data_IF_526053331715
#
_entry.id   IF_526053331715
#
_cell.length_a   1.000
_cell.length_b   1.000
_cell.length_c   1.000
_cell.angle_alpha   90.00
_cell.angle_beta   90.00
_cell.angle_gamma   90.00
#
_symmetry.space_group_name_H-M   'P 1'
#
loop_
_entity.id
_entity.type
_entity.pdbx_description
1 polymer ?
#
# COMPACT_ATOMS: atom_id res chain seq x y z
N UNK A 1 -11.87 56.10 27.33
CA UNK A 1 -11.62 54.62 26.54
C UNK A 1 -12.67 53.57 27.63
N UNK A 2 -13.35 52.76 27.09
CA UNK A 2 -13.79 51.82 28.28
C UNK A 2 -13.40 50.75 27.86
N UNK A 3 -13.16 50.46 28.86
CA UNK A 3 -12.36 48.50 28.90
C UNK A 3 -13.50 47.59 28.95
N UNK A 4 -14.95 47.49 28.85
CA UNK A 4 -15.60 46.88 28.70
C UNK A 4 -15.85 46.25 26.99
N UNK A 5 -15.49 46.95 26.27
CA UNK A 5 -15.59 46.40 24.69
C UNK A 5 -14.16 45.39 24.68
N UNK A 6 -13.28 45.17 25.28
CA UNK A 6 -12.44 43.91 25.34
C UNK A 6 -12.37 42.73 25.57
N UNK A 7 -13.33 42.75 27.02
CA UNK A 7 -13.70 41.65 27.45
C UNK A 7 -15.19 40.88 26.73
N UNK A 8 -15.60 41.69 25.97
CA UNK A 8 -16.93 40.75 24.54
C UNK A 8 -15.92 40.10 23.19
N UNK A 9 -14.88 40.38 23.22
CA UNK A 9 -14.19 39.58 21.83
C UNK A 9 -13.68 38.49 22.33
N UNK A 10 -12.79 38.19 23.39
CA UNK A 10 -12.18 37.37 24.38
C UNK A 10 -13.12 36.34 23.90
N UNK A 11 -14.69 36.40 24.86
CA UNK A 11 -15.43 35.16 24.82
C UNK A 11 -16.36 34.81 22.93
N UNK A 12 -16.14 35.54 22.26
CA UNK A 12 -16.43 35.29 20.95
C UNK A 12 -15.48 34.40 19.96
N UNK A 13 -13.94 34.87 20.53
CA UNK A 13 -12.61 33.95 20.49
C UNK A 13 -13.15 32.56 20.69
N UNK A 14 -13.57 32.40 21.68
CA UNK A 14 -13.29 31.43 22.35
C UNK A 14 -14.67 30.22 21.92
N UNK A 15 -15.69 30.83 21.42
CA UNK A 15 -16.85 30.57 21.13
C UNK A 15 -16.76 30.04 19.45
N UNK A 16 -15.84 30.38 18.66
CA UNK A 16 -15.38 30.45 17.29
C UNK A 16 -15.01 29.64 17.46
N UNK A 17 -13.68 29.31 18.17
CA UNK A 17 -12.59 28.21 18.36
C UNK A 17 -13.11 27.24 18.80
N UNK A 18 -14.77 27.17 19.56
CA UNK A 18 -15.68 25.20 19.76
C UNK A 18 -15.77 25.21 18.56
N UNK A 19 -16.78 26.28 18.20
CA UNK A 19 -17.60 25.65 16.68
C UNK A 19 -16.88 25.04 15.85
N UNK A 20 -15.13 25.15 15.96
CA UNK A 20 -14.58 24.86 14.89
C UNK A 20 -13.78 24.01 15.02
N UNK A 21 -13.58 23.60 16.57
CA UNK A 21 -13.34 22.25 17.17
C UNK A 21 -14.35 21.20 16.73
N UNK A 22 -15.36 21.19 17.22
CA UNK A 22 -16.56 20.67 17.02
C UNK A 22 -16.77 20.34 15.29
N UNK A 23 -16.89 20.97 14.71
CA UNK A 23 -16.65 20.16 12.88
C UNK A 23 -15.71 19.57 12.37
N UNK A 24 -14.32 19.77 13.79
CA UNK A 24 -12.94 19.18 13.17
C UNK A 24 -13.31 17.48 13.96
N UNK A 25 -13.98 17.18 15.22
CA UNK A 25 -14.20 15.76 15.80
C UNK A 25 -14.86 14.93 14.53
N UNK A 26 -15.88 15.71 13.93
CA UNK A 26 -17.08 15.38 13.55
C UNK A 26 -16.69 14.54 12.27
N UNK A 27 -15.75 14.76 11.82
CA UNK A 27 -14.93 14.41 10.24
C UNK A 27 -13.82 13.13 10.77
N UNK A 28 -13.70 12.61 12.05
CA UNK A 28 -12.62 11.70 12.47
C UNK A 28 -13.16 10.42 13.07
N UNK A 29 -14.76 10.29 13.70
CA UNK A 29 -15.04 9.14 14.00
C UNK A 29 -15.78 8.16 13.49
N UNK A 30 -15.87 8.59 11.70
CA UNK A 30 -16.87 7.93 10.70
C UNK A 30 -15.48 7.35 9.96
N UNK A 31 -13.98 7.46 10.60
CA UNK A 31 -13.02 7.01 9.15
C UNK A 31 -12.71 5.45 9.33
N UNK A 32 -12.86 4.95 10.14
CA UNK A 32 -12.50 3.28 9.87
C UNK A 32 -13.19 2.66 9.43
N UNK A 33 -14.82 2.64 9.36
CA UNK A 33 -15.74 2.06 8.54
C UNK A 33 -16.18 2.92 7.24
N UNK A 34 -15.48 4.17 7.11
CA UNK A 34 -16.29 5.40 5.58
C UNK A 34 -14.48 5.01 4.89
N UNK A 35 -13.25 4.74 5.22
CA UNK A 35 -11.65 4.46 4.43
C UNK A 35 -12.05 3.00 4.17
N UNK A 36 -12.62 2.02 4.60
CA UNK A 36 -12.88 0.60 4.01
C UNK A 36 -13.75 0.50 2.58
N UNK A 37 -15.11 1.42 2.79
CA UNK A 37 -15.38 1.50 1.22
C UNK A 37 -15.14 2.03 1.08
N UNK A 38 -14.63 3.50 1.56
CA UNK A 38 -13.27 4.31 0.20
C UNK A 38 -12.80 3.57 -0.62
N UNK A 39 -11.87 2.86 0.17
CA UNK A 39 -11.07 1.92 -0.60
C UNK A 39 -11.67 0.97 -1.47
N UNK A 40 -12.87 0.01 -0.91
CA UNK A 40 -13.42 -0.32 -2.21
C UNK A 40 -14.10 0.24 -3.45
N UNK A 41 -14.23 1.46 -3.41
CA UNK A 41 -14.47 2.39 -4.33
C UNK A 41 -13.63 2.88 -5.39
N UNK A 42 -12.56 2.68 -4.50
CA UNK A 42 -11.12 3.26 -5.39
C UNK A 42 -10.19 2.41 -6.13
N UNK A 43 -9.74 3.10 -6.82
CA UNK A 43 -8.90 2.24 -8.19
C UNK A 43 -7.66 2.77 -7.93
N UNK A 44 -6.06 2.16 -8.07
CA UNK A 44 -5.03 2.64 -7.94
C UNK A 44 -5.03 2.57 -10.04
N UNK A 45 -3.97 3.60 -10.36
CA UNK A 45 -3.50 3.94 -12.02
C UNK A 45 -2.45 4.27 -11.94
N UNK A 46 -1.73 3.23 -12.27
CA UNK A 46 0.03 3.14 -12.40
C UNK A 46 0.53 3.51 -14.08
N UNK A 47 1.92 3.78 -13.85
CA UNK A 47 2.14 4.40 -15.36
C UNK A 47 1.44 5.64 -16.37
N UNK A 48 0.66 6.67 -15.13
CA UNK A 48 0.65 7.81 -15.77
C UNK A 48 1.72 8.53 -15.82
N UNK A 49 1.04 9.22 -16.85
CA UNK A 49 2.54 9.80 -17.43
C UNK A 49 2.15 11.39 -16.63
N UNK A 50 3.71 11.63 -16.29
CA UNK A 50 3.94 13.00 -15.79
C UNK A 50 3.84 14.31 -15.73
N UNK A 51 3.14 14.86 -17.18
CA UNK A 51 2.52 16.03 -17.44
C UNK A 51 0.93 15.76 -17.45
N UNK A 52 0.33 14.64 -16.78
CA UNK A 52 -1.28 14.51 -16.38
C UNK A 52 -1.92 15.11 -15.08
N UNK A 53 -2.88 15.97 -15.46
CA UNK A 53 -3.35 16.76 -14.35
C UNK A 53 -4.43 16.00 -13.87
N UNK A 54 -4.80 16.41 -12.83
CA UNK A 54 -6.48 15.63 -12.68
C UNK A 54 -7.59 15.77 -13.31
N UNK A 55 -7.97 17.04 -14.32
CA UNK A 55 -8.83 16.80 -15.00
C UNK A 55 -8.50 16.02 -16.20
N UNK A 56 -7.33 15.70 -16.67
CA UNK A 56 -6.85 14.56 -18.00
C UNK A 56 -7.67 13.21 -17.40
N UNK A 57 -7.23 12.85 -16.13
CA UNK A 57 -7.51 11.55 -15.53
C UNK A 57 -9.34 11.32 -15.36
N UNK A 58 -9.58 12.75 -14.58
CA UNK A 58 -11.25 13.05 -14.49
C UNK A 58 -11.83 12.51 -15.74
N UNK A 59 -11.76 13.50 -17.37
CA UNK A 59 -12.42 13.11 -18.31
C UNK A 59 -12.10 11.82 -19.26
N UNK A 60 -10.81 11.28 -18.79
CA UNK A 60 -10.57 9.80 -19.07
C UNK A 60 -11.30 8.59 -18.32
N UNK A 61 -11.53 8.68 -17.35
CA UNK A 61 -12.52 7.58 -16.21
C UNK A 61 -13.97 8.58 -16.06
N UNK A 62 -14.40 9.49 -16.37
CA UNK A 62 -15.63 9.94 -16.75
C UNK A 62 -16.58 8.76 -17.19
N UNK A 63 -15.80 7.98 -18.30
CA UNK A 63 -17.42 6.79 -18.84
C UNK A 63 -17.21 5.79 -17.73
N UNK A 64 -16.67 5.65 -16.82
CA UNK A 64 -17.14 4.59 -16.53
C UNK A 64 -17.46 5.22 -14.94
N UNK A 65 -17.78 5.78 -14.26
CA UNK A 65 -18.68 6.58 -13.45
C UNK A 65 -18.25 8.20 -12.82
N UNK A 66 -19.22 8.06 -11.91
CA UNK A 66 -18.84 9.69 -11.12
C UNK A 66 -17.59 9.67 -10.48
N UNK A 67 -16.79 10.57 -10.18
CA UNK A 67 -15.88 10.73 -9.21
C UNK A 67 -15.79 11.49 -8.12
N UNK A 68 -15.56 11.13 -7.15
CA UNK A 68 -15.48 11.90 -5.92
C UNK A 68 -14.07 12.65 -5.72
N UNK A 69 -12.89 12.21 -5.70
CA UNK A 69 -11.66 12.32 -5.81
C UNK A 69 -10.41 11.92 -6.43
N UNK A 70 -9.81 12.68 -6.76
CA UNK A 70 -8.47 12.48 -7.56
C UNK A 70 -7.05 12.82 -6.81
N UNK A 71 -6.56 11.72 -6.51
CA UNK A 71 -5.58 12.50 -5.72
C UNK A 71 -3.73 11.56 -6.88
N UNK A 72 -3.09 12.42 -7.06
CA UNK A 72 -2.12 12.52 -7.80
C UNK A 72 -0.81 12.04 -6.85
N UNK A 73 -0.33 10.97 -6.90
CA UNK A 73 0.92 10.82 -6.02
C UNK A 73 2.02 11.67 -6.14
N UNK A 74 2.35 12.44 -5.51
CA UNK A 74 3.95 13.48 -5.74
C UNK A 74 4.45 12.84 -4.64
N UNK A 75 6.24 12.83 -5.04
CA UNK A 75 6.91 12.46 -4.36
C UNK A 75 7.40 13.64 -3.18
N UNK A 76 7.58 13.75 -1.57
CA UNK A 76 7.21 14.81 -0.99
C UNK A 76 8.93 15.68 -1.11
N UNK A 77 9.96 14.82 -1.77
CA UNK A 77 11.33 15.49 -1.41
C UNK A 77 11.41 16.89 -2.97
N UNK A 78 11.47 15.67 -3.85
CA UNK A 78 11.60 16.10 -5.40
C UNK A 78 10.32 17.16 -5.57
N UNK A 79 8.92 17.15 -4.97
CA UNK A 79 7.75 17.38 -5.77
C UNK A 79 7.52 16.79 -7.23
N UNK A 80 8.40 15.63 -7.94
CA UNK A 80 7.78 15.29 -9.02
C UNK A 80 6.97 13.90 -8.60
N UNK A 81 5.45 14.14 -9.51
CA UNK A 81 4.84 13.16 -9.75
C UNK A 81 5.21 11.66 -9.82
N UNK A 82 5.00 10.50 -9.02
CA UNK A 82 5.29 9.45 -8.86
C UNK A 82 5.04 8.44 -10.32
N UNK A 83 4.11 8.72 -10.70
CA UNK A 83 3.38 8.24 -12.25
C UNK A 83 2.74 7.29 -11.54
N UNK A 84 1.45 7.40 -10.67
CA UNK A 84 0.54 6.99 -10.46
C UNK A 84 -0.67 7.55 -9.14
N UNK A 85 -1.82 7.59 -9.57
CA UNK A 85 -2.63 8.35 -9.10
C UNK A 85 -3.36 7.28 -8.39
N UNK A 86 -4.30 7.63 -7.56
CA UNK A 86 -6.14 7.02 -6.82
C UNK A 86 -6.99 7.80 -7.16
N UNK A 87 -8.03 6.89 -7.58
CA UNK A 87 -9.28 7.43 -8.15
C UNK A 87 -10.28 6.99 -7.12
N UNK A 88 -11.60 7.74 -6.43
CA UNK A 88 -12.49 7.22 -5.55
C UNK A 88 -13.12 7.80 -6.96
N UNK A 89 -14.09 6.49 -6.99
CA UNK A 89 -15.20 6.93 -7.41
C UNK A 89 -16.84 6.68 -6.31
N UNK A 90 -18.08 7.47 -7.07
CA UNK A 90 -18.89 7.44 -5.97
C UNK A 90 -19.57 6.16 -5.41
N UNK A 91 -19.11 5.09 -7.20
CA UNK A 91 -20.11 3.31 -7.19
C UNK A 91 -19.20 2.99 -6.65
N UNK A 92 -19.04 1.46 -6.17
CA UNK A 92 -18.32 0.38 -6.29
C UNK A 92 -18.49 -0.14 -7.82
N UNK A 93 -19.57 0.08 -8.58
CA UNK A 93 -19.60 -0.50 -9.74
C UNK A 93 -18.35 0.27 -10.91
N UNK A 94 -18.77 1.59 -11.03
CA UNK A 94 -17.51 2.30 -11.43
C UNK A 94 -15.87 1.58 -11.59
N UNK A 95 -15.85 1.40 -10.42
CA UNK A 95 -14.75 0.41 -10.09
C UNK A 95 -14.31 -0.32 -10.99
N UNK A 96 -15.55 -1.22 -11.10
CA UNK A 96 -15.46 -2.29 -12.40
C UNK A 96 -15.24 -2.15 -13.48
N UNK A 97 -16.00 -1.01 -14.39
CA UNK A 97 -15.45 -0.69 -15.35
C UNK A 97 -14.36 0.29 -15.48
N UNK A 98 -13.80 0.67 -14.52
CA UNK A 98 -12.36 1.05 -14.66
C UNK A 98 -11.37 -0.05 -14.71
N UNK A 99 -11.59 -0.67 -14.59
CA UNK A 99 -10.59 -1.77 -14.14
C UNK A 99 -10.79 -2.46 -16.03
N UNK A 100 -11.84 -2.48 -16.56
CA UNK A 100 -11.76 -2.83 -18.10
C UNK A 100 -11.02 -1.23 -18.81
N UNK A 101 -10.43 -0.55 -18.01
CA UNK A 101 -9.54 0.66 -19.06
C UNK A 101 -8.07 -0.36 -18.35
N UNK A 102 -7.87 -1.63 -18.11
CA UNK A 102 -6.66 -1.97 -18.05
C UNK A 102 -6.00 -1.96 -19.37
N UNK A 103 -4.62 -1.31 -18.96
CA UNK A 103 -3.66 -1.51 -20.15
C UNK A 103 -3.92 -0.88 -21.80
N UNK A 104 -4.69 0.30 -21.65
CA UNK A 104 -5.03 1.09 -22.43
C UNK A 104 -4.56 2.45 -22.60
N UNK A 105 -4.03 2.90 -23.95
CA UNK A 105 -3.30 4.47 -23.64
C UNK A 105 -4.22 5.52 -22.97
N UNK A 106 -3.32 5.83 -22.29
CA UNK A 106 -3.58 7.31 -21.84
C UNK A 106 -2.54 8.43 -22.17
N UNK A 107 -1.99 9.45 -22.84
CA UNK A 107 -1.51 10.31 -22.56
C UNK A 107 -0.23 9.94 -23.46
N UNK A 108 -0.11 8.67 -24.18
CA UNK A 108 0.81 8.04 -25.36
C UNK A 108 1.52 6.91 -23.91
N UNK A 109 0.80 6.74 -23.15
CA UNK A 109 1.54 5.55 -22.11
C UNK A 109 0.57 4.63 -21.59
N UNK A 110 0.66 3.43 -21.37
CA UNK A 110 -0.04 2.10 -21.44
C UNK A 110 -0.54 2.37 -20.27
N UNK A 111 -1.65 2.75 -19.50
CA UNK A 111 -1.99 3.12 -17.86
C UNK A 111 -2.64 1.02 -17.27
N UNK A 112 -1.79 1.44 -16.07
CA UNK A 112 -2.42 -0.11 -15.00
C UNK A 112 -3.28 0.74 -14.01
N UNK A 113 -4.19 0.11 -14.33
CA UNK A 113 -5.53 0.24 -13.37
C UNK A 113 -5.95 -1.62 -12.55
N UNK A 114 -5.62 -0.94 -11.28
CA UNK A 114 -6.19 -2.34 -10.60
C UNK A 114 -6.76 -1.57 -9.21
N UNK A 115 -7.80 -2.14 -8.41
CA UNK A 115 -8.51 -1.71 -7.50
C UNK A 115 -7.38 -1.13 -6.39
N UNK A 116 -7.49 -0.38 -5.74
CA UNK A 116 -6.65 -0.01 -4.37
C UNK A 116 -7.08 -1.10 -3.42
N UNK A 117 -5.24 -1.21 -2.84
CA UNK A 117 -5.19 -2.17 -1.93
C UNK A 117 -5.41 -1.63 -0.37
N UNK A 118 -6.46 -1.81 0.18
CA UNK A 118 -6.10 -1.92 2.19
C UNK A 118 -5.05 -2.07 2.62
N UNK A 119 -4.51 -0.89 2.69
CA UNK A 119 -3.53 -0.54 3.64
C UNK A 119 -3.46 -1.37 4.94
N UNK A 120 -3.12 -2.73 5.05
CA UNK A 120 -2.89 -3.82 6.10
C UNK A 120 -1.59 -3.56 6.67
N UNK A 121 -1.80 -2.68 7.63
CA UNK A 121 0.18 -2.57 8.67
C UNK A 121 0.58 -3.95 8.58
N UNK A 122 1.69 -4.05 8.43
CA UNK A 122 2.98 -5.04 8.20
C UNK A 122 2.68 -6.12 7.00
N UNK A 123 2.10 -5.96 6.03
CA UNK A 123 2.17 -7.01 5.80
C UNK A 123 3.88 -5.80 4.16
N UNK A 124 3.85 -5.09 4.78
CA UNK A 124 4.92 -4.67 3.68
C UNK A 124 6.35 -5.17 3.82
N UNK A 125 6.09 -6.44 2.45
CA UNK A 125 7.44 -6.91 2.35
C UNK A 125 7.89 -7.99 3.38
N UNK A 126 6.69 -8.90 3.50
CA UNK A 126 7.32 -10.10 4.00
C UNK A 126 8.43 -10.70 3.50
N UNK A 127 10.02 -10.50 3.68
CA UNK A 127 11.21 -10.79 2.78
C UNK A 127 10.64 -12.49 2.82
N UNK A 128 10.86 -12.74 1.35
CA UNK A 128 10.78 -14.11 0.74
C UNK A 128 11.39 -15.04 2.15
N UNK A 129 10.89 -16.13 2.84
CA UNK A 129 11.61 -16.89 3.77
C UNK A 129 12.82 -17.11 2.94
N UNK A 130 14.10 -17.01 3.09
CA UNK A 130 15.30 -17.83 2.86
C UNK A 130 15.84 -17.51 1.82
N UNK A 131 16.48 -16.56 1.14
CA UNK A 131 18.10 -16.97 0.33
C UNK A 131 19.04 -15.76 0.94
N UNK A 132 18.98 -15.45 1.90
CA UNK A 132 20.05 -14.84 2.99
C UNK A 132 21.61 -15.41 3.08
N UNK A 133 22.27 -15.79 2.28
CA UNK A 133 24.03 -16.00 2.92
C UNK A 133 24.12 -15.61 4.56
N UNK A 134 24.37 -16.39 5.18
CA UNK A 134 24.82 -16.23 6.84
C UNK A 134 25.55 -17.86 7.10
N UNK A 135 26.59 -17.49 7.45
CA UNK A 135 27.49 -18.58 8.01
C UNK A 135 26.54 -18.66 9.35
N UNK A 136 26.90 -20.31 10.24
CA UNK A 136 27.12 -20.14 11.21
C UNK A 136 25.61 -20.84 12.02
N UNK A 137 26.33 -21.87 12.36
CA UNK A 137 25.74 -22.67 13.83
C UNK A 137 24.60 -23.88 13.74
N UNK A 138 24.80 -24.86 14.51
CA UNK A 138 24.49 -25.94 15.01
C UNK A 138 23.29 -26.82 14.42
N UNK A 139 23.37 -28.08 13.92
CA UNK A 139 22.55 -28.96 14.59
C UNK A 139 22.87 -30.48 15.33
N UNK A 140 23.05 -31.01 16.01
CA UNK A 140 23.72 -32.12 16.42
C UNK A 140 22.38 -33.09 16.44
N UNK A 141 22.90 -34.51 16.31
CA UNK A 141 22.30 -36.02 16.44
C UNK A 141 21.73 -36.46 15.32
N UNK A 142 23.10 -37.30 15.30
CA UNK A 142 22.36 -38.83 14.71
C UNK A 142 23.39 -39.68 15.87
N UNK A 143 22.33 -40.31 17.02
CA UNK A 143 22.85 -41.40 17.45
C UNK A 143 22.08 -42.58 16.85
N UNK A 144 22.81 -43.73 16.50
CA UNK A 144 23.27 -45.11 15.86
C UNK A 144 24.57 -45.39 16.90
N UNK A 145 23.79 -46.42 18.12
CA UNK A 145 24.49 -46.91 18.47
C UNK A 145 24.75 -48.33 18.00
N UNK A 146 25.69 -48.58 18.10
CA UNK A 146 26.55 -50.11 18.56
C UNK A 146 25.98 -51.24 17.00
N UNK A 147 26.87 -51.80 16.99
CA UNK A 147 26.94 -53.22 16.10
C UNK A 147 28.49 -53.70 16.35
N UNK A 148 29.02 -54.86 16.65
CA UNK A 148 30.39 -55.26 17.61
C UNK A 148 31.03 -55.74 16.27
N UNK A 149 32.42 -56.16 16.65
CA UNK A 149 33.73 -56.53 16.35
C UNK A 149 33.35 -57.62 15.02
N UNK A 150 34.67 -56.93 14.46
CA UNK A 150 36.14 -57.88 14.36
C UNK A 150 37.02 -57.95 13.84
N UNK A 151 38.21 -58.51 14.45
CA UNK A 151 39.82 -58.28 13.95
C UNK A 151 40.64 -59.69 13.30
N UNK A 152 41.30 -58.77 12.58
CA UNK A 152 42.55 -59.75 12.07
C UNK A 152 42.36 -60.18 10.58
N UNK A 153 43.21 -60.09 10.00
CA UNK A 153 43.67 -61.03 8.16
C UNK A 153 43.60 -59.95 7.05
N UNK A 154 45.10 -59.89 6.69
CA UNK A 154 46.17 -60.03 6.26
C UNK A 154 45.57 -61.18 4.45
N UNK A 155 46.14 -61.06 3.91
CA UNK A 155 47.09 -62.22 2.19
C UNK A 155 44.84 -62.27 1.83
N UNK A 156 45.66 -62.26 0.58
CA UNK A 156 46.52 -62.62 -0.69
C UNK A 156 45.90 -63.43 -1.92
N UNK A 157 46.30 -63.06 -3.20
CA UNK A 157 45.75 -63.73 -4.37
C UNK A 157 44.45 -63.76 -5.19
N UNK A 158 44.52 -63.43 -6.11
CA UNK A 158 42.95 -63.47 -7.13
C UNK A 158 43.77 -63.41 -8.25
N UNK A 159 44.56 -63.49 -8.88
CA UNK A 159 44.45 -63.40 -10.52
C UNK A 159 43.76 -64.77 -10.74
N UNK A 160 43.58 -65.24 -12.11
CA UNK A 160 42.78 -64.78 -13.20
C UNK A 160 41.78 -65.45 -13.50
N UNK A 161 41.13 -65.36 -14.51
CA UNK A 161 41.47 -65.36 -16.22
C UNK A 161 40.22 -64.74 -16.91
#
# INVERSE_FOLDING_TARGET
>A
MDESVYDNLDDEFDELQRLQNETLDSTDRTNDTSQDDVDRRSVYVGNVEYSATPQNLQEYFKSCGQINRITIMVDKWTGHPKGYAYIEFAQEESVENALLLNETLFKERLIKVTSKRKNIPGMSRSKPPGRGRGRGFFRPHYKSRGRQNKPYGSRSYGKPY
#
